data_IF_260698139169
#
_entry.id   IF_260698139169
#
_cell.length_a   1.000
_cell.length_b   1.000
_cell.length_c   1.000
_cell.angle_alpha   90.00
_cell.angle_beta   90.00
_cell.angle_gamma   90.00
#
_symmetry.space_group_name_H-M   'P 1'
#
loop_
_entity.id
_entity.type
_entity.pdbx_description
1 polymer ?
#
# COMPACT_ATOMS: atom_id res chain seq x y z
N UNK A 1 11.07 16.64 -7.10
CA UNK A 1 10.41 16.15 -6.46
C UNK A 1 9.19 16.73 -7.27
N UNK A 2 8.44 18.02 -7.13
CA UNK A 2 7.84 18.74 -7.96
C UNK A 2 7.18 17.59 -9.23
N UNK A 3 8.14 17.36 -9.77
CA UNK A 3 8.22 16.78 -11.47
C UNK A 3 7.37 14.98 -11.34
N UNK A 4 7.91 14.52 -9.83
CA UNK A 4 7.10 12.81 -9.71
C UNK A 4 5.80 13.44 -9.23
N UNK A 5 5.35 14.03 -8.27
CA UNK A 5 4.08 14.30 -7.69
C UNK A 5 2.88 14.96 -8.98
N UNK A 6 3.74 15.27 -10.07
CA UNK A 6 2.69 15.97 -10.95
C UNK A 6 2.65 14.86 -11.80
N UNK A 7 3.67 14.04 -12.29
CA UNK A 7 3.65 12.46 -12.65
C UNK A 7 2.66 11.80 -11.91
N UNK A 8 2.55 11.84 -10.55
CA UNK A 8 1.12 10.37 -10.15
C UNK A 8 -0.29 11.35 -9.97
N UNK A 9 -0.20 12.97 -9.94
CA UNK A 9 -1.69 13.52 -9.88
C UNK A 9 -1.85 12.97 -12.05
N UNK A 10 -1.49 13.31 -12.63
CA UNK A 10 -1.75 12.96 -14.08
C UNK A 10 -1.66 11.63 -13.87
N UNK A 11 -1.54 10.43 -13.31
CA UNK A 11 -2.07 8.92 -13.89
C UNK A 11 -3.40 9.26 -12.92
N UNK A 12 -3.37 9.90 -12.09
CA UNK A 12 -4.91 9.55 -10.97
C UNK A 12 -5.98 10.06 -12.31
N UNK A 13 -5.60 11.39 -12.58
CA UNK A 13 -6.41 11.98 -13.27
C UNK A 13 -6.68 11.15 -14.73
N UNK A 14 -5.71 10.55 -15.12
CA UNK A 14 -6.04 10.05 -16.43
C UNK A 14 -6.86 8.40 -15.64
N UNK A 15 -6.66 8.13 -14.91
CA UNK A 15 -7.31 6.83 -14.52
C UNK A 15 -8.97 7.09 -14.34
N UNK A 16 -9.42 8.43 -13.66
CA UNK A 16 -10.52 8.93 -13.44
C UNK A 16 -11.51 9.01 -14.97
N UNK A 17 -10.72 9.83 -16.10
CA UNK A 17 -11.17 10.07 -16.94
C UNK A 17 -11.29 8.52 -17.56
N UNK A 18 -10.59 7.55 -17.58
CA UNK A 18 -10.94 6.36 -18.26
C UNK A 18 -12.02 5.92 -17.75
N UNK A 19 -11.88 5.51 -16.34
CA UNK A 19 -13.05 5.11 -15.34
C UNK A 19 -14.32 5.59 -15.54
N UNK A 20 -14.41 6.59 -16.31
CA UNK A 20 -15.34 7.78 -16.87
C UNK A 20 -16.56 7.34 -18.14
N UNK A 21 -15.09 6.75 -18.71
CA UNK A 21 -15.60 6.68 -20.30
C UNK A 21 -16.75 5.72 -20.54
N UNK A 22 -17.79 6.08 -20.58
CA UNK A 22 -18.92 5.20 -21.35
C UNK A 22 -18.80 3.76 -22.73
N UNK A 23 -17.50 4.25 -22.95
CA UNK A 23 -17.40 3.62 -24.23
C UNK A 23 -16.34 2.03 -24.30
N UNK A 24 -15.60 2.20 -22.84
CA UNK A 24 -15.07 1.35 -21.97
C UNK A 24 -15.87 -0.17 -22.38
N UNK A 25 -15.26 -1.31 -22.67
CA UNK A 25 -15.90 -2.51 -22.29
C UNK A 25 -15.78 -2.72 -21.06
N UNK A 26 -17.04 -3.51 -20.41
CA UNK A 26 -17.41 -3.62 -19.27
C UNK A 26 -15.67 -4.31 -17.91
N UNK A 27 -15.11 -5.25 -18.91
CA UNK A 27 -14.19 -5.59 -18.17
C UNK A 27 -12.61 -4.84 -18.32
N UNK A 28 -12.59 -3.42 -18.98
CA UNK A 28 -11.75 -2.74 -19.07
C UNK A 28 -11.54 -1.70 -17.70
N UNK A 29 -13.82 -1.12 -18.16
CA UNK A 29 -14.05 -0.47 -17.12
C UNK A 29 -14.00 -0.39 -15.40
N UNK A 30 -13.99 -1.92 -15.16
CA UNK A 30 -13.75 -2.31 -13.63
C UNK A 30 -12.19 -1.89 -13.28
N UNK A 31 -11.60 -2.74 -14.17
CA UNK A 31 -10.02 -2.03 -14.34
C UNK A 31 -9.50 -0.73 -14.17
N UNK A 32 -10.19 -0.19 -14.69
CA UNK A 32 -9.88 1.49 -14.45
C UNK A 32 -9.98 2.54 -13.38
N UNK A 33 -11.95 1.40 -12.59
CA UNK A 33 -12.16 1.86 -11.35
C UNK A 33 -11.32 1.56 -10.49
N UNK A 34 -11.07 0.14 -10.34
CA UNK A 34 -9.96 -0.63 -9.63
C UNK A 34 -8.80 0.32 -9.75
N UNK A 35 -8.33 0.97 -11.03
CA UNK A 35 -7.04 1.75 -10.63
C UNK A 35 -7.10 3.01 -10.34
N UNK A 36 -8.18 3.80 -10.47
CA UNK A 36 -8.82 4.91 -10.09
C UNK A 36 -8.63 5.35 -8.57
N UNK A 37 -9.46 4.29 -7.78
CA UNK A 37 -8.73 4.06 -6.48
C UNK A 37 -7.57 3.99 -6.24
N UNK A 38 -7.21 3.17 -6.20
CA UNK A 38 -5.12 2.88 -6.23
C UNK A 38 -4.30 3.83 -6.76
N UNK A 39 -4.02 4.70 -7.10
CA UNK A 39 -3.81 5.72 -7.72
C UNK A 39 -3.83 6.91 -7.19
N UNK A 40 -5.59 7.17 -6.69
CA UNK A 40 -5.39 8.34 -6.35
C UNK A 40 -5.72 7.93 -4.47
N UNK A 41 -5.52 7.12 -3.94
CA UNK A 41 -4.51 6.44 -2.64
C UNK A 41 -3.42 6.97 -2.84
N UNK A 42 -3.04 6.61 -3.80
CA UNK A 42 -0.82 7.02 -4.18
C UNK A 42 -1.15 8.38 -3.58
N UNK A 43 -2.10 9.15 -4.48
CA UNK A 43 -1.75 10.52 -4.72
C UNK A 43 -1.96 11.32 -3.67
N UNK A 44 -2.80 11.02 -3.49
CA UNK A 44 -3.72 12.12 -1.77
C UNK A 44 -3.19 11.79 -0.73
N UNK A 45 -2.83 12.85 0.45
CA UNK A 45 -2.11 12.98 1.52
C UNK A 45 -0.83 13.53 1.43
N UNK A 46 -0.20 12.71 0.49
CA UNK A 46 1.24 12.62 0.43
C UNK A 46 1.90 13.70 -0.18
N UNK A 47 3.07 14.24 0.62
CA UNK A 47 4.14 14.67 0.29
C UNK A 47 5.23 14.61 -0.85
N UNK A 48 5.56 15.56 -1.87
CA UNK A 48 6.33 15.02 -3.14
C UNK A 48 7.55 14.20 -2.73
N UNK A 49 8.03 14.55 -1.55
CA UNK A 49 9.06 13.35 -0.69
C UNK A 49 8.59 12.08 -0.44
N UNK A 50 7.43 11.48 -0.15
CA UNK A 50 6.87 10.96 0.36
C UNK A 50 6.08 10.19 -1.00
N UNK A 51 6.31 10.62 -1.98
CA UNK A 51 5.53 10.19 -3.45
C UNK A 51 6.52 9.46 -3.72
N UNK A 52 8.13 9.74 -3.89
CA UNK A 52 9.25 9.47 -4.03
C UNK A 52 9.50 7.94 -3.37
N UNK A 53 9.13 7.65 -2.12
CA UNK A 53 9.12 6.54 -1.73
C UNK A 53 8.31 5.85 -1.88
N UNK A 54 7.23 5.82 -2.58
CA UNK A 54 6.30 4.54 -3.34
C UNK A 54 7.34 3.69 -4.18
N UNK A 55 8.06 4.17 -4.52
CA UNK A 55 9.07 3.62 -5.66
C UNK A 55 9.77 2.42 -4.89
N UNK A 56 10.63 3.28 -3.80
CA UNK A 56 11.47 2.25 -3.22
C UNK A 56 10.89 1.12 -2.26
N UNK A 57 9.39 1.72 -2.45
CA UNK A 57 9.21 0.21 -1.18
C UNK A 57 8.15 -0.71 -2.24
N UNK A 58 7.35 -0.13 -3.42
CA UNK A 58 6.83 -1.14 -4.26
C UNK A 58 8.09 -2.17 -4.94
N UNK A 59 9.08 -1.69 -5.08
CA UNK A 59 10.43 -2.42 -6.32
C UNK A 59 10.41 -3.73 -5.46
N UNK A 60 10.22 -4.36 -6.18
CA UNK A 60 11.06 -6.04 -5.82
C UNK A 60 12.21 -6.04 -6.01
N UNK A 61 13.25 -4.98 -6.56
CA UNK A 61 14.73 -5.08 -6.86
C UNK A 61 14.85 -4.96 -5.52
N UNK A 62 14.83 -4.63 -4.19
CA UNK A 62 15.55 -4.35 -3.01
C UNK A 62 15.58 -5.89 -1.89
N UNK A 63 16.80 -5.70 -2.09
CA UNK A 63 17.22 -7.11 -0.80
C UNK A 63 16.92 -6.42 -0.05
N UNK A 64 16.01 -7.02 1.07
CA UNK A 64 15.69 -6.63 2.93
C UNK A 64 17.22 -6.77 3.59
N UNK A 65 18.02 -7.78 3.24
CA UNK A 65 19.46 -7.78 3.80
C UNK A 65 20.29 -6.33 3.59
N UNK A 66 20.27 -6.12 2.21
CA UNK A 66 20.84 -4.87 2.54
C UNK A 66 20.22 -3.76 2.52
N UNK A 67 18.68 -3.51 3.00
CA UNK A 67 18.19 -2.04 3.06
C UNK A 67 18.43 -2.25 4.81
N UNK A 68 17.61 -3.63 5.34
CA UNK A 68 17.67 -2.92 7.29
C UNK A 68 18.94 -1.88 7.51
N UNK A 69 20.33 -2.28 7.19
CA UNK A 69 20.85 -1.60 8.08
C UNK A 69 20.67 -0.24 7.39
N UNK A 70 20.44 0.34 6.33
CA UNK A 70 20.26 1.66 6.15
C UNK A 70 19.47 2.91 7.16
N UNK A 71 18.21 1.51 7.60
CA UNK A 71 17.46 2.21 8.63
C UNK A 71 18.31 2.48 9.85
N UNK A 72 19.12 2.08 10.38
CA UNK A 72 20.19 1.96 10.99
C UNK A 72 20.75 3.75 11.15
N UNK A 73 20.82 3.92 9.79
CA UNK A 73 21.56 5.28 10.06
C UNK A 73 20.71 6.24 9.82
N UNK A 74 19.75 6.46 9.78
CA UNK A 74 18.25 7.48 9.84
C UNK A 74 18.26 8.07 11.43
N UNK A 75 18.10 9.70 11.77
CA UNK A 75 18.19 10.19 13.21
C UNK A 75 16.83 9.95 13.42
N UNK A 76 16.33 10.46 14.60
CA UNK A 76 15.01 10.05 15.19
C UNK A 76 13.79 11.09 14.44
N UNK A 77 14.78 12.05 13.78
CA UNK A 77 13.30 12.81 12.66
C UNK A 77 12.73 11.86 11.75
N UNK A 78 14.48 11.80 11.31
CA UNK A 78 14.14 10.68 9.52
C UNK A 78 13.06 9.76 10.19
N UNK A 79 13.19 9.17 11.05
CA UNK A 79 12.77 7.93 11.49
C UNK A 79 11.37 8.15 11.51
N UNK A 80 11.18 8.87 12.30
CA UNK A 80 9.67 9.21 12.41
C UNK A 80 9.16 9.60 11.38
N UNK A 81 8.97 10.10 10.14
CA UNK A 81 8.85 10.33 9.09
C UNK A 81 8.43 8.93 8.35
N UNK A 82 9.38 8.81 8.61
CA UNK A 82 9.47 7.43 7.69
C UNK A 82 8.24 6.22 8.07
N UNK A 83 8.17 6.23 9.85
CA UNK A 83 7.05 5.22 10.60
C UNK A 83 5.49 5.99 10.03
N UNK A 84 5.64 7.85 10.10
CA UNK A 84 4.15 8.58 9.38
C UNK A 84 3.78 7.89 8.29
N UNK A 85 4.69 8.17 7.53
CA UNK A 85 4.38 7.54 5.82
C UNK A 85 4.12 6.11 5.68
N UNK A 86 4.69 5.11 6.64
CA UNK A 86 4.12 4.11 6.53
C UNK A 86 2.47 3.63 7.57
N UNK A 87 2.44 4.65 8.17
CA UNK A 87 1.03 4.82 9.14
C UNK A 87 0.15 5.02 7.98
N UNK A 88 0.50 6.31 7.15
CA UNK A 88 -0.21 6.78 5.90
C UNK A 88 -0.66 5.73 5.16
N UNK A 89 0.04 4.55 5.12
CA UNK A 89 -0.49 3.78 3.86
C UNK A 89 -1.07 2.38 4.50
N UNK A 90 -1.42 2.26 5.84
CA UNK A 90 -1.84 1.17 6.78
C UNK A 90 -3.12 1.99 6.83
N UNK A 91 -3.07 3.68 6.88
CA UNK A 91 -4.79 4.06 7.31
C UNK A 91 -5.40 4.27 5.93
N UNK A 92 -4.23 4.24 4.98
CA UNK A 92 -5.11 4.27 3.65
C UNK A 92 -6.09 2.84 3.56
N UNK A 93 -5.21 1.76 3.51
CA UNK A 93 -5.60 0.37 3.44
C UNK A 93 -7.16 0.04 4.06
N UNK A 94 -7.08 0.50 5.41
CA UNK A 94 -7.72 0.39 6.46
C UNK A 94 -9.02 1.15 5.59
N UNK A 95 -9.25 2.09 5.07
CA UNK A 95 -10.08 3.17 3.97
C UNK A 95 -10.86 2.11 3.27
N UNK A 96 -10.08 1.78 2.99
CA UNK A 96 -9.95 1.18 1.19
C UNK A 96 -9.62 -0.05 1.09
N UNK A 97 -10.31 -1.04 1.77
CA UNK A 97 -10.43 -2.30 1.93
C UNK A 97 -10.31 -2.93 0.03
N UNK A 98 -11.11 -2.71 -1.08
CA UNK A 98 -11.23 -2.99 -2.08
C UNK A 98 -9.99 -2.72 -2.89
N UNK A 99 -8.85 -1.72 -2.41
CA UNK A 99 -7.88 -1.20 -3.47
C UNK A 99 -7.02 -2.36 -3.60
N UNK A 100 -6.84 -3.33 -4.85
CA UNK A 100 -6.01 -4.36 -4.80
C UNK A 100 -4.65 -3.56 -5.65
N UNK A 101 -4.07 -3.93 -6.02
CA UNK A 101 -3.16 -3.91 -6.83
C UNK A 101 -3.60 -4.02 -8.21
N UNK A 102 -3.56 -3.57 -8.89
CA UNK A 102 -3.77 -3.82 -10.47
C UNK A 102 -2.75 -3.42 -11.41
N UNK A 103 -1.63 -4.85 -12.13
CA UNK A 103 -0.29 -4.33 -12.42
C UNK A 103 -1.19 -4.32 -14.04
N UNK A 104 -1.98 -4.86 -14.12
CA UNK A 104 -2.51 -4.78 -16.08
C UNK A 104 -2.48 -3.92 -16.29
N UNK A 105 -3.46 -2.72 -14.98
CA UNK A 105 -3.42 -1.93 -16.32
C UNK A 105 -2.15 -1.04 -16.46
N UNK A 106 -1.31 -1.07 -15.64
CA UNK A 106 -0.11 -0.82 -16.66
C UNK A 106 -0.12 -0.60 -18.02
N UNK A 107 -0.30 -1.84 -18.53
CA UNK A 107 0.15 -2.65 -20.11
C UNK A 107 -1.62 -2.09 -20.67
N UNK A 108 -2.82 -2.45 -20.23
CA UNK A 108 -3.77 -2.59 -21.22
C UNK A 108 -4.23 -0.77 -21.05
N UNK A 109 -3.98 -0.09 -20.21
CA UNK A 109 -4.87 1.42 -19.55
C UNK A 109 -3.39 2.31 -20.10
N UNK A 110 -2.10 2.10 -20.00
CA UNK A 110 -1.09 3.24 -19.74
C UNK A 110 -1.25 3.94 -18.74
N UNK A 111 -1.67 2.68 -17.32
CA UNK A 111 -1.57 3.46 -16.49
C UNK A 111 -0.55 2.97 -15.47
N UNK A 112 1.24 3.16 -15.98
CA UNK A 112 2.34 3.02 -15.64
C UNK A 112 2.61 2.89 -13.76
N UNK A 113 2.08 3.99 -13.10
CA UNK A 113 1.88 4.39 -12.02
C UNK A 113 1.59 3.27 -11.31
N UNK A 114 0.26 2.29 -11.63
CA UNK A 114 0.01 1.38 -11.13
C UNK A 114 0.99 -0.06 -10.58
N UNK A 115 1.93 0.06 -11.30
CA UNK A 115 3.17 -0.97 -10.86
C UNK A 115 3.76 -0.56 -9.81
N UNK A 116 3.85 1.04 -9.03
CA UNK A 116 4.69 1.35 -8.45
C UNK A 116 3.96 1.53 -6.94
N UNK A 117 2.71 1.29 -6.80
CA UNK A 117 2.13 1.35 -5.56
C UNK A 117 2.40 0.60 -4.72
N UNK A 118 2.53 0.87 -3.62
CA UNK A 118 3.08 -0.34 -2.39
C UNK A 118 2.04 -0.88 -2.19
N UNK A 119 2.75 -2.20 -1.93
CA UNK A 119 0.97 -3.26 -1.30
C UNK A 119 1.11 -3.01 -0.11
N UNK A 120 0.29 -3.36 0.64
CA UNK A 120 -0.08 -3.60 1.91
C UNK A 120 1.05 -4.48 2.43
N UNK A 121 1.48 -5.70 1.81
CA UNK A 121 2.52 -6.48 1.96
C UNK A 121 4.00 -6.29 2.05
N UNK A 122 3.95 -5.33 0.99
CA UNK A 122 5.39 -4.35 1.10
C UNK A 122 5.47 -3.26 2.56
N UNK A 123 4.24 -2.57 2.94
CA UNK A 123 4.18 -1.60 3.72
C UNK A 123 4.23 -2.48 5.27
N UNK A 124 3.58 -3.38 5.33
CA UNK A 124 3.77 -4.15 6.87
C UNK A 124 5.22 -4.89 6.77
N UNK A 125 5.96 -5.33 5.74
CA UNK A 125 7.45 -6.03 5.91
C UNK A 125 8.12 -4.57 6.24
N UNK A 126 8.00 -3.47 5.22
CA UNK A 126 8.74 -2.22 5.84
C UNK A 126 8.75 -1.79 7.53
N UNK A 127 7.32 -1.80 7.19
CA UNK A 127 7.36 -1.70 9.10
C UNK A 127 8.08 -2.43 10.36
N UNK A 128 8.24 -4.36 9.79
CA UNK A 128 8.98 -5.06 10.71
C UNK A 128 10.49 -4.71 10.52
N UNK A 129 10.77 -4.77 9.66
CA UNK A 129 12.29 -3.89 9.57
C UNK A 129 12.67 -2.94 9.95
N UNK A 130 11.64 -1.89 10.24
CA UNK A 130 11.97 -0.92 10.90
C UNK A 130 11.88 -0.94 12.54
N UNK A 131 10.96 -1.77 12.72
CA UNK A 131 10.90 -2.22 14.31
C UNK A 131 11.90 -3.36 14.62
N UNK A 132 12.55 -4.17 13.99
CA UNK A 132 13.42 -4.87 14.22
C UNK A 132 14.86 -4.13 14.21
N UNK A 133 15.26 -3.09 13.25
CA UNK A 133 16.70 -2.51 13.23
C UNK A 133 16.78 -1.49 14.35
N UNK A 134 15.23 -0.71 15.21
CA UNK A 134 15.00 0.28 15.83
C UNK A 134 14.22 0.31 17.14
N UNK A 135 14.35 -1.15 17.71
CA UNK A 135 13.64 -1.68 18.51
C UNK A 135 13.67 -0.84 19.67
N UNK A 136 15.05 -0.77 20.15
CA UNK A 136 15.32 -0.28 20.97
C UNK A 136 14.93 1.61 21.07
N UNK A 137 15.52 1.82 20.40
CA UNK A 137 14.95 3.18 19.94
C UNK A 137 13.09 4.09 20.28
N UNK A 138 12.87 3.18 19.41
CA UNK A 138 11.20 3.30 19.39
C UNK A 138 10.44 3.04 20.46
N UNK A 139 11.21 2.12 21.17
CA UNK A 139 10.64 1.69 22.48
C UNK A 139 10.49 2.97 23.52
N UNK A 140 12.11 3.12 24.05
CA UNK A 140 12.50 3.97 25.02
C UNK A 140 12.36 5.19 24.43
N UNK A 141 12.50 6.05 23.75
CA UNK A 141 11.96 7.50 23.19
C UNK A 141 10.64 7.64 23.47
N UNK A 142 9.67 8.55 23.73
CA UNK A 142 8.46 8.83 24.08
C UNK A 142 8.71 9.20 22.45
N UNK A 143 8.82 10.05 21.57
CA UNK A 143 8.48 10.63 20.31
C UNK A 143 7.73 9.74 19.42
N UNK A 144 8.03 8.46 19.46
CA UNK A 144 7.73 7.38 18.93
C UNK A 144 6.01 6.84 19.34
N UNK A 145 5.55 6.67 20.21
CA UNK A 145 4.71 6.45 21.04
C UNK A 145 3.18 6.79 21.13
N UNK A 146 3.35 7.63 20.23
CA UNK A 146 1.73 7.85 20.04
C UNK A 146 1.38 7.41 18.31
N UNK A 147 2.47 8.02 17.30
CA UNK A 147 2.67 6.95 16.59
C UNK A 147 2.64 5.51 16.18
N UNK A 148 3.19 5.03 16.94
CA UNK A 148 3.22 3.69 17.59
C UNK A 148 2.04 2.53 17.83
N UNK A 149 1.53 3.93 18.57
CA UNK A 149 -0.54 3.08 19.64
C UNK A 149 -1.28 2.99 18.24
N UNK A 150 -1.15 4.30 17.07
CA UNK A 150 -2.10 4.74 16.17
C UNK A 150 -2.22 3.31 15.17
N UNK A 151 -0.47 2.95 14.91
CA UNK A 151 -0.11 1.82 14.32
C UNK A 151 -0.78 0.54 14.61
N UNK A 152 -0.27 0.09 16.01
CA UNK A 152 -0.87 -0.90 16.56
C UNK A 152 -2.28 -1.17 16.13
N UNK A 153 -3.13 -0.07 16.62
CA UNK A 153 -4.46 -0.18 16.25
C UNK A 153 -5.20 -0.19 15.07
N UNK A 154 -4.41 0.38 13.74
CA UNK A 154 -4.74 -0.21 12.99
C UNK A 154 -4.14 -1.22 12.06
N UNK A 155 -3.21 -2.08 12.65
CA UNK A 155 -2.98 -3.37 12.34
C UNK A 155 -3.54 -4.22 12.99
N UNK A 156 -4.08 -4.24 14.27
CA UNK A 156 -5.03 -5.28 14.73
C UNK A 156 -6.50 -5.04 14.37
N UNK A 157 -7.17 -4.20 13.69
CA UNK A 157 -8.46 -3.91 13.08
C UNK A 157 -7.56 -4.71 11.38
N UNK A 158 -6.84 -4.65 10.78
CA UNK A 158 -6.08 -5.11 9.85
C UNK A 158 -6.54 -6.75 9.78
N UNK A 159 -5.56 -7.08 10.75
CA UNK A 159 -5.18 -8.62 11.28
C UNK A 159 -7.07 -9.24 11.21
N UNK A 160 -7.59 -8.68 12.16
CA UNK A 160 -9.24 -8.86 12.25
C UNK A 160 -9.78 -9.18 11.68
N UNK A 161 -9.99 -8.40 10.31
CA UNK A 161 -10.23 -8.29 8.53
C UNK A 161 -9.74 -9.82 8.44
N UNK A 162 -8.35 -9.72 8.27
CA UNK A 162 -7.27 -11.02 7.67
C UNK A 162 -8.23 -12.36 7.77
N UNK A 163 -8.23 -12.03 9.38
CA UNK A 163 -8.91 -13.61 10.14
C UNK A 163 -10.09 -14.04 9.58
N UNK A 164 -11.16 -12.91 9.85
CA UNK A 164 -12.48 -12.86 9.17
C UNK A 164 -12.43 -13.60 7.85
N UNK A 165 -11.62 -13.10 6.78
CA UNK A 165 -11.63 -13.27 5.20
C UNK A 165 -11.19 -14.73 5.00
N UNK A 166 -10.06 -14.65 5.83
CA UNK A 166 -9.87 -16.12 6.00
C UNK A 166 -10.36 -17.69 5.85
N UNK A 167 -11.63 -17.17 7.00
CA UNK A 167 -12.37 -18.31 8.01
C UNK A 167 -13.57 -18.33 6.54
N UNK A 168 -14.07 -17.35 5.90
CA UNK A 168 -14.80 -16.95 4.72
C UNK A 168 -13.97 -17.70 3.26
N UNK A 169 -12.71 -18.02 2.79
CA UNK A 169 -12.35 -17.87 2.00
C UNK A 169 -11.53 -19.66 2.28
N UNK A 170 -11.88 -20.66 3.53
CA UNK A 170 -11.41 -21.63 3.82
C UNK A 170 -13.25 -22.44 3.68
N UNK A 171 -14.26 -21.66 3.89
CA UNK A 171 -15.83 -21.98 3.70
C UNK A 171 -16.40 -22.14 1.97
N UNK A 172 -15.71 -20.94 1.45
CA UNK A 172 -15.77 -20.95 -0.06
C UNK A 172 -14.89 -22.39 -0.68
N UNK A 173 -13.64 -22.46 -0.18
CA UNK A 173 -13.35 -23.86 -1.03
C UNK A 173 -14.11 -25.38 -0.48
N UNK A 174 -14.51 -25.26 0.69
CA UNK A 174 -15.32 -26.28 1.59
C UNK A 174 -16.28 -26.55 0.14
N UNK A 175 -16.84 -25.24 0.15
CA UNK A 175 -18.42 -25.41 -0.83
C UNK A 175 -18.07 -25.44 -2.28
N UNK A 176 -16.98 -25.41 -2.91
CA UNK A 176 -16.51 -25.97 -4.24
C UNK A 176 -16.29 -27.15 -4.02
N UNK A 177 -15.65 -27.74 -3.20
CA UNK A 177 -15.48 -29.44 -3.22
C UNK A 177 -16.70 -30.16 -2.82
N UNK A 178 -17.79 -29.74 -2.52
CA UNK A 178 -18.93 -30.19 -2.36
C UNK A 178 -19.43 -30.28 -3.76
N UNK A 179 -19.45 -29.21 -4.59
CA UNK A 179 -20.01 -28.77 -6.12
C UNK A 179 -19.08 -30.25 -6.96
N UNK A 180 -18.25 -30.49 -6.65
CA UNK A 180 -17.60 -31.45 -7.69
C UNK A 180 -17.39 -32.80 -7.62
N UNK A 181 -17.85 -33.25 -6.26
CA UNK A 181 -18.44 -34.22 -5.71
C UNK A 181 -20.33 -35.12 -6.03
N UNK A 182 -20.80 -33.89 -6.42
CA UNK A 182 -22.20 -34.10 -7.04
C UNK A 182 -22.57 -34.08 -8.54
#
# INVERSE_FOLDING_TARGET
MVTVKLEWESQAVLAIETASDSKLKTKKLVMAKEASILLMMAYDGFSASETCLHYLIASSNINDVVLSPSFGKLNGKELLNLIRYLAKWLKKYQRFPQARPCPRASSVLNLKACDWVPKLEDVIKYLGLVLDEKFSSLVLHPLFHEELRSIEEMVSCLTSEAKFCNLMADVIDILKIDRENL
#
